data_IF_150473716172
#
_entry.id   IF_150473716172
#
_cell.length_a   1.000
_cell.length_b   1.000
_cell.length_c   1.000
_cell.angle_alpha   90.00
_cell.angle_beta   90.00
_cell.angle_gamma   90.00
#
_symmetry.space_group_name_H-M   'P 1'
#
loop_
_entity.id
_entity.type
_entity.pdbx_description
1 polymer ?
#
# COMPACT_ATOMS: atom_id res chain seq x y z
N UNK A 1 7.60 -16.97 3.61
CA UNK A 1 6.48 -17.07 4.79
C UNK A 1 6.16 -15.64 4.47
N UNK A 2 4.72 -15.49 4.06
CA UNK A 2 4.11 -13.97 3.93
C UNK A 2 3.99 -13.00 4.94
N UNK A 3 4.13 -11.82 4.73
CA UNK A 3 4.16 -10.86 5.70
C UNK A 3 2.89 -9.61 5.31
N UNK A 4 2.28 -9.65 6.73
CA UNK A 4 1.28 -8.38 5.89
C UNK A 4 2.51 -7.11 7.10
N UNK A 5 2.69 -6.23 5.96
CA UNK A 5 3.66 -5.25 7.17
C UNK A 5 2.49 -3.55 6.31
N UNK A 6 2.70 -2.95 7.34
CA UNK A 6 2.10 -1.50 8.21
C UNK A 6 3.37 -0.41 7.10
N UNK A 7 2.78 0.55 6.89
CA UNK A 7 4.03 1.41 6.51
C UNK A 7 3.29 2.70 6.36
N UNK A 8 3.35 3.87 7.46
CA UNK A 8 3.31 4.82 7.09
C UNK A 8 4.02 5.85 6.62
N UNK A 9 3.96 6.49 5.48
CA UNK A 9 4.78 7.34 4.47
C UNK A 9 4.99 8.61 5.41
N UNK A 10 6.33 8.42 6.18
CA UNK A 10 6.55 9.89 7.05
C UNK A 10 7.24 11.06 6.00
N UNK A 11 7.56 11.88 5.91
CA UNK A 11 8.43 13.10 5.63
C UNK A 11 9.87 12.69 5.21
N UNK A 12 10.29 12.02 6.45
CA UNK A 12 11.46 10.94 6.57
C UNK A 12 11.41 9.61 6.05
N UNK A 13 10.64 9.03 5.03
CA UNK A 13 11.14 7.85 4.52
C UNK A 13 12.09 7.43 3.91
N UNK A 14 12.88 5.68 4.47
CA UNK A 14 13.95 5.18 3.71
C UNK A 14 14.28 5.52 2.22
N UNK A 15 14.86 6.03 1.18
CA UNK A 15 15.32 5.51 -0.32
C UNK A 15 14.78 4.61 -0.57
N UNK A 16 14.41 3.67 0.18
CA UNK A 16 13.94 2.23 -0.10
C UNK A 16 13.98 1.61 0.52
N UNK A 17 12.44 0.77 0.40
CA UNK A 17 12.12 -0.22 1.17
C UNK A 17 12.25 -1.71 0.42
N UNK A 18 13.15 -2.56 1.39
CA UNK A 18 13.31 -4.09 0.51
C UNK A 18 12.31 -5.16 1.37
N UNK A 19 10.98 -5.63 0.47
CA UNK A 19 10.38 -6.65 0.26
C UNK A 19 11.18 -8.18 0.10
N UNK A 20 10.11 -9.30 0.64
CA UNK A 20 9.93 -10.40 -0.25
C UNK A 20 8.85 -10.80 -1.22
N UNK A 21 9.23 -11.79 -2.08
CA UNK A 21 8.17 -12.33 -2.66
C UNK A 21 7.21 -12.44 -1.56
N UNK A 22 5.70 -12.64 -2.43
CA UNK A 22 4.81 -12.58 -1.39
C UNK A 22 3.96 -11.93 -0.23
N UNK A 23 4.82 -11.01 0.39
CA UNK A 23 5.08 -9.49 1.26
C UNK A 23 3.48 -8.73 0.58
N UNK A 24 2.74 -8.69 1.75
CA UNK A 24 1.67 -7.83 1.52
C UNK A 24 1.80 -6.49 2.20
N UNK A 25 1.58 -5.12 1.62
CA UNK A 25 2.41 -4.15 2.08
C UNK A 25 0.70 -3.15 1.97
N UNK A 26 0.90 -2.54 3.32
CA UNK A 26 -0.68 -1.97 4.04
C UNK A 26 -0.11 -0.29 4.06
N UNK A 27 0.10 0.32 2.55
CA UNK A 27 0.36 1.61 2.76
C UNK A 27 -0.61 2.92 3.54
N UNK A 28 -0.22 3.54 4.19
CA UNK A 28 -1.61 4.79 4.68
C UNK A 28 -0.81 5.48 3.68
N UNK A 29 -2.24 6.14 2.74
CA UNK A 29 -2.68 6.39 1.64
C UNK A 29 -3.67 6.49 1.37
N UNK A 30 -4.42 7.61 0.29
CA UNK A 30 -5.75 7.52 -0.53
C UNK A 30 -5.92 6.97 -1.47
N UNK A 31 -4.58 6.95 -2.40
CA UNK A 31 -4.26 6.03 -3.31
C UNK A 31 -3.09 6.26 -3.67
N UNK A 32 -2.65 5.65 -4.65
CA UNK A 32 -1.35 5.28 -5.64
C UNK A 32 -1.47 4.76 -6.98
N UNK A 33 0.26 5.20 -7.64
CA UNK A 33 0.08 4.39 -9.03
C UNK A 33 1.57 3.80 -9.36
N UNK A 34 1.65 2.89 -10.16
CA UNK A 34 2.73 2.33 -10.37
C UNK A 34 3.33 3.48 -11.27
N UNK A 35 4.86 3.91 -11.02
CA UNK A 35 5.31 4.79 -11.94
C UNK A 35 6.42 3.49 -12.90
N UNK A 36 6.61 2.39 -11.93
CA UNK A 36 7.66 1.38 -13.07
C UNK A 36 7.42 -0.21 -12.41
N UNK A 37 7.94 -0.95 -12.64
CA UNK A 37 8.25 -2.50 -11.70
C UNK A 37 6.45 -3.05 -11.66
N UNK A 38 5.42 -2.61 -12.54
CA UNK A 38 4.42 -3.98 -12.47
C UNK A 38 4.44 -5.48 -12.44
N UNK A 39 5.44 -5.57 -13.08
CA UNK A 39 5.80 -7.20 -12.92
C UNK A 39 6.62 -7.77 -11.64
N UNK A 40 7.07 -6.57 -10.60
CA UNK A 40 7.56 -6.81 -8.94
C UNK A 40 6.71 -6.58 -8.11
N UNK A 41 5.46 -5.67 -8.21
CA UNK A 41 4.72 -4.99 -7.33
C UNK A 41 3.35 -5.09 -8.15
N UNK A 42 2.37 -5.56 -7.29
CA UNK A 42 1.06 -5.24 -7.96
C UNK A 42 0.37 -4.12 -7.46
N UNK A 43 -0.21 -3.44 -7.43
CA UNK A 43 -1.08 -2.22 -6.93
C UNK A 43 -2.83 -3.05 -6.72
N UNK A 44 -2.93 -3.52 -5.48
CA UNK A 44 -4.41 -3.92 -5.32
C UNK A 44 -5.16 -3.04 -5.33
N UNK A 45 -4.60 -1.92 -4.80
CA UNK A 45 -5.78 -0.78 -4.90
C UNK A 45 -6.04 -0.16 -3.10
N UNK A 46 -6.86 1.01 -3.16
CA UNK A 46 -7.42 1.05 -1.68
C UNK A 46 -8.76 -0.15 -0.77
N UNK A 47 -7.97 0.09 0.31
CA UNK A 47 -8.12 -1.39 0.87
C UNK A 47 -8.72 -0.93 2.32
N UNK A 48 -9.72 -1.76 2.86
CA UNK A 48 -10.59 -0.76 4.13
C UNK A 48 -10.06 -2.59 4.86
N UNK A 49 -10.06 -2.34 5.95
CA UNK A 49 -10.42 -3.26 6.77
C UNK A 49 -12.08 -3.75 7.47
N UNK A 50 -11.78 -5.21 6.97
CA UNK A 50 -13.17 -5.69 7.43
C UNK A 50 -12.78 -7.08 8.69
N UNK A 51 -14.00 -7.14 9.38
CA UNK A 51 -14.04 -7.99 10.75
C UNK A 51 -14.84 -8.85 9.93
N UNK A 52 -14.82 -10.62 10.34
CA UNK A 52 -16.07 -11.51 10.46
C UNK A 52 -16.59 -11.50 11.70
N UNK A 53 -17.87 -11.15 11.44
CA UNK A 53 -18.59 -11.63 13.21
C UNK A 53 -19.31 -12.95 12.78
N UNK A 54 -20.05 -13.33 14.31
CA UNK A 54 -20.51 -14.55 14.28
C UNK A 54 -21.45 -14.90 13.87
N UNK A 55 -22.33 -13.85 13.42
CA UNK A 55 -23.10 -13.84 12.16
C UNK A 55 -22.82 -14.59 10.76
N UNK A 56 -21.43 -14.62 10.71
CA UNK A 56 -21.10 -14.79 9.54
C UNK A 56 -21.36 -13.57 8.55
N UNK A 57 -21.21 -12.37 8.76
CA UNK A 57 -21.44 -10.77 7.99
C UNK A 57 -20.01 -9.99 8.20
N UNK A 58 -19.66 -9.68 7.18
CA UNK A 58 -18.22 -8.71 7.01
C UNK A 58 -18.95 -7.28 7.55
N UNK A 59 -18.36 -6.53 8.89
CA UNK A 59 -18.36 -5.73 9.15
C UNK A 59 -17.21 -4.74 8.84
N UNK A 60 -17.27 -3.59 8.12
CA UNK A 60 -16.43 -2.19 7.69
C UNK A 60 -16.42 -1.39 8.85
N UNK A 61 -15.25 -0.92 8.82
CA UNK A 61 -15.65 0.94 9.93
C UNK A 61 -16.50 1.39 8.37
N UNK A 62 -16.87 3.19 9.25
CA UNK A 62 -17.74 3.67 8.14
C UNK A 62 -16.30 4.56 7.63
N UNK A 63 -16.74 5.23 6.33
CA UNK A 63 -15.56 6.50 5.73
C UNK A 63 -14.52 5.47 4.89
N UNK A 64 -14.24 6.34 4.38
CA UNK A 64 -13.23 5.70 2.75
C UNK A 64 -12.18 5.46 3.40
N UNK A 65 -11.87 4.15 2.75
CA UNK A 65 -10.44 3.34 2.65
C UNK A 65 -9.06 4.49 3.21
N UNK A 66 -8.32 4.31 4.04
CA UNK A 66 -7.26 4.80 4.68
C UNK A 66 -5.66 4.33 4.25
N UNK A 67 -5.95 2.76 3.75
CA UNK A 67 -5.00 2.46 2.75
C UNK A 67 -4.77 2.01 1.81
N UNK A 68 -3.32 1.57 1.20
CA UNK A 68 -3.62 1.19 -0.26
C UNK A 68 -2.84 -0.09 -0.14
N UNK A 69 -3.32 -1.06 -0.48
CA UNK A 69 -2.36 -2.46 -0.72
C UNK A 69 -1.60 -3.13 -1.73
N UNK A 70 -0.44 -3.03 -2.00
CA UNK A 70 0.79 -3.73 -2.77
C UNK A 70 1.14 -5.04 -2.01
N UNK A 71 1.00 -6.07 -3.34
CA UNK A 71 1.52 -7.93 -3.68
C UNK A 71 2.78 -7.57 -3.59
N UNK A 72 3.89 -8.27 -3.55
CA UNK A 72 4.99 -8.11 -3.91
C UNK A 72 4.84 -9.48 -4.71
N UNK A 73 5.24 -9.62 -6.01
CA UNK A 73 4.81 -10.73 -7.06
C UNK A 73 6.43 -11.41 -7.62
N UNK A 74 7.29 -10.67 -7.74
CA UNK A 74 8.47 -11.24 -8.38
C UNK A 74 9.60 -10.17 -7.85
N UNK A 75 11.01 -10.74 -7.96
CA UNK A 75 12.18 -10.09 -7.66
C UNK A 75 12.53 -9.17 -8.02
N UNK A 76 12.66 -7.77 -8.19
CA UNK A 76 12.87 -6.74 -9.20
C UNK A 76 12.62 -5.26 -7.92
N UNK A 77 12.96 -4.26 -9.50
CA UNK A 77 12.66 -2.81 -8.38
C UNK A 77 11.60 -1.97 -8.91
N UNK A 78 10.31 -1.41 -8.02
CA UNK A 78 9.42 -1.39 -8.40
C UNK A 78 9.60 0.54 -7.62
N UNK A 79 8.92 1.48 -8.17
CA UNK A 79 8.79 3.07 -8.13
C UNK A 79 7.03 3.22 -8.08
N UNK A 80 6.53 3.95 -7.21
CA UNK A 80 4.88 4.43 -6.88
C UNK A 80 4.94 5.52 -6.41
N UNK A 81 3.92 5.88 -6.65
CA UNK A 81 3.67 7.41 -6.33
C UNK A 81 2.40 6.78 -5.14
N UNK A 82 2.15 7.96 -4.25
CA UNK A 82 1.05 7.90 -3.14
C UNK A 82 0.82 9.16 -3.05
N UNK A 83 -0.74 8.71 -3.06
CA UNK A 83 -1.46 10.55 -2.88
C UNK A 83 -1.49 10.23 -1.23
N UNK A 84 -1.05 11.07 -0.54
CA UNK A 84 -0.92 11.64 1.51
C UNK A 84 -1.71 12.81 1.63
N UNK A 85 -2.98 12.15 2.45
CA UNK A 85 -3.29 13.36 2.97
C UNK A 85 -4.44 14.15 2.43
N UNK A 86 -5.40 14.94 2.92
CA UNK A 86 -7.01 15.50 3.11
C UNK A 86 -7.85 15.84 1.86
N UNK A 87 -8.76 16.28 1.57
CA UNK A 87 -9.86 15.79 0.65
C UNK A 87 -9.25 17.36 -0.30
N UNK A 88 -9.57 16.58 -1.28
CA UNK A 88 -8.80 17.68 -2.91
C UNK A 88 -9.09 18.84 -2.66
N UNK A 89 -8.30 20.05 -3.05
CA UNK A 89 -7.18 19.79 -3.57
C UNK A 89 -6.00 19.45 -2.44
N UNK A 90 -5.93 19.27 -1.10
CA UNK A 90 -4.85 19.29 -0.60
C UNK A 90 -4.27 17.96 -0.20
N UNK A 91 -4.15 17.47 -1.61
CA UNK A 91 -3.39 15.97 -1.58
C UNK A 91 -2.06 16.35 -2.33
N UNK A 92 -1.01 15.68 -1.27
CA UNK A 92 0.32 15.75 -1.50
C UNK A 92 0.86 14.32 -2.08
N UNK A 93 1.82 14.60 -2.91
CA UNK A 93 2.47 12.99 -3.63
C UNK A 93 3.68 12.74 -2.80
N UNK A 94 3.98 11.80 -3.12
CA UNK A 94 5.39 11.06 -2.47
C UNK A 94 5.42 9.72 -3.39
N UNK A 95 6.69 9.93 -3.54
CA UNK A 95 7.03 8.69 -4.59
C UNK A 95 8.16 7.84 -3.40
N UNK A 96 7.70 6.22 -3.61
CA UNK A 96 8.69 5.26 -3.12
C UNK A 96 9.03 4.28 -4.01
N UNK A 97 10.32 3.79 -3.57
CA UNK A 97 11.12 3.25 -4.30
C UNK A 97 10.87 1.73 -3.63
N UNK A 98 10.74 0.34 -4.13
CA UNK A 98 10.79 -0.76 -3.54
C UNK A 98 11.90 -1.79 -4.32
N UNK A 99 12.29 -2.52 -3.73
CA UNK A 99 13.31 -3.44 -3.67
C UNK A 99 12.71 -5.17 -3.89
N UNK A 100 12.03 -5.65 -4.00
CA UNK A 100 11.50 -7.16 -4.11
C UNK A 100 12.47 -8.28 -4.17
N UNK A 101 12.97 -9.24 -3.17
CA UNK A 101 14.11 -9.89 -3.24
C UNK A 101 13.27 -11.31 -3.24
#
# INVERSE_FOLDING_TARGET
>A
MARVIELRPAEEAPESLTLRTGDLLMVWATGGRIRSGTDSLELLGPFLIGVLGIDGLVHTPEGPPGKVALLARRPGRAEIEFALGGPWPAIRWVTMTFVVE
#
